data_IF_241161526923
#
_entry.id   IF_241161526923
#
_cell.length_a   1.000
_cell.length_b   1.000
_cell.length_c   1.000
_cell.angle_alpha   90.00
_cell.angle_beta   90.00
_cell.angle_gamma   90.00
#
_symmetry.space_group_name_H-M   'P 1'
#
loop_
_entity.id
_entity.type
_entity.pdbx_description
1 polymer ?
#
# COMPACT_ATOMS: atom_id res chain seq x y z
N UNK A 1 -12.46 -11.93 17.56
CA UNK A 1 -12.37 -12.75 17.15
C UNK A 1 -13.43 -13.30 16.74
N UNK A 2 -14.11 -13.75 15.49
CA UNK A 2 -15.17 -14.62 14.59
C UNK A 2 -14.85 -15.87 14.29
N UNK A 3 -14.92 -16.78 15.65
CA UNK A 3 -14.99 -18.47 15.06
C UNK A 3 -16.01 -18.75 13.97
N UNK A 4 -15.58 -19.67 13.31
CA UNK A 4 -16.67 -20.41 12.96
C UNK A 4 -17.28 -21.50 13.40
N UNK A 5 -18.39 -22.20 12.83
CA UNK A 5 -18.52 -23.42 13.44
C UNK A 5 -17.81 -24.46 12.58
N UNK A 6 -17.51 -25.89 13.46
CA UNK A 6 -16.90 -26.87 12.93
C UNK A 6 -17.22 -27.11 11.34
N UNK A 7 -18.66 -26.94 11.21
CA UNK A 7 -19.06 -27.69 10.12
C UNK A 7 -18.90 -26.73 8.61
N UNK A 8 -18.43 -25.44 9.36
CA UNK A 8 -17.89 -24.74 8.10
C UNK A 8 -16.86 -25.35 7.12
N UNK A 9 -15.71 -25.83 8.13
CA UNK A 9 -14.80 -25.68 7.70
C UNK A 9 -14.60 -26.93 6.23
N UNK A 10 -15.26 -28.10 6.41
CA UNK A 10 -15.87 -29.35 5.39
C UNK A 10 -16.85 -28.91 4.51
N UNK A 11 -17.91 -28.12 4.33
CA UNK A 11 -18.90 -27.67 3.85
C UNK A 11 -18.79 -27.50 2.29
N UNK A 12 -19.79 -28.05 1.58
CA UNK A 12 -19.73 -27.94 0.21
C UNK A 12 -20.83 -26.32 0.12
N UNK A 13 -21.42 -26.14 0.70
CA UNK A 13 -22.49 -25.03 0.73
C UNK A 13 -22.29 -23.97 1.63
N UNK A 14 -21.09 -23.06 2.27
CA UNK A 14 -20.69 -22.54 2.69
C UNK A 14 -21.58 -21.57 2.79
N UNK A 15 -22.40 -20.98 1.85
CA UNK A 15 -23.22 -19.75 2.21
C UNK A 15 -24.32 -20.01 2.57
N UNK A 16 -25.30 -21.22 3.34
CA UNK A 16 -26.00 -21.63 4.30
C UNK A 16 -25.47 -22.26 5.63
N UNK A 17 -24.39 -23.28 5.56
CA UNK A 17 -23.53 -23.96 6.70
C UNK A 17 -22.96 -22.71 7.08
N UNK A 18 -22.28 -21.99 7.16
CA UNK A 18 -21.29 -21.51 7.51
C UNK A 18 -21.97 -20.38 8.68
N UNK A 19 -21.84 -20.52 10.46
CA UNK A 19 -22.20 -19.52 11.20
C UNK A 19 -20.79 -18.74 11.92
N UNK A 20 -20.58 -17.29 11.98
CA UNK A 20 -19.71 -16.63 12.97
C UNK A 20 -20.14 -16.56 14.05
N UNK A 21 -19.79 -16.69 14.86
CA UNK A 21 -20.04 -15.80 16.29
C UNK A 21 -19.45 -14.51 16.30
N UNK A 22 -20.09 -13.09 15.83
CA UNK A 22 -19.60 -11.94 16.47
C UNK A 22 -19.25 -11.71 18.25
N UNK A 23 -17.65 -11.83 18.49
CA UNK A 23 -17.52 -11.17 19.91
C UNK A 23 -17.03 -9.62 20.06
N UNK A 24 -18.23 -8.51 20.20
CA UNK A 24 -17.92 -7.40 20.00
C UNK A 24 -16.53 -6.35 21.08
N UNK A 25 -15.81 -5.89 20.19
CA UNK A 25 -14.76 -5.37 20.77
C UNK A 25 -15.31 -4.26 21.76
N UNK A 26 -14.40 -4.39 23.40
CA UNK A 26 -14.13 -3.67 24.11
C UNK A 26 -14.37 -2.47 23.43
N UNK A 27 -15.27 -1.13 24.20
CA UNK A 27 -14.81 0.07 23.78
C UNK A 27 -13.70 0.88 24.52
N UNK A 28 -13.06 1.05 23.39
CA UNK A 28 -11.91 1.75 23.64
C UNK A 28 -10.54 1.24 23.39
N UNK A 29 -11.08 -0.37 22.51
CA UNK A 29 -9.73 -1.21 22.71
C UNK A 29 -8.48 -0.86 22.26
N UNK A 30 -8.54 0.50 21.06
CA UNK A 30 -7.24 0.96 20.38
C UNK A 30 -6.96 2.16 21.10
N UNK A 31 -7.00 2.34 21.99
CA UNK A 31 -6.76 3.66 22.97
C UNK A 31 -5.77 2.81 23.48
N UNK A 32 -4.44 4.22 23.62
CA UNK A 32 -2.85 3.94 24.28
C UNK A 32 -3.49 3.33 25.71
N UNK A 33 -4.35 3.84 26.45
CA UNK A 33 -4.86 3.69 28.20
C UNK A 33 -5.27 2.40 28.13
N UNK A 34 -6.13 1.52 26.78
CA UNK A 34 -6.92 0.73 27.04
C UNK A 34 -5.64 -0.81 27.97
N UNK A 35 -6.64 -1.43 28.88
CA UNK A 35 -6.00 -2.64 29.80
C UNK A 35 -6.03 -3.88 28.85
N UNK A 36 -5.25 -4.64 28.30
CA UNK A 36 -5.44 -5.73 27.36
C UNK A 36 -4.87 -6.71 28.10
N UNK A 37 -4.86 -7.13 29.14
CA UNK A 37 -4.23 -7.92 30.23
C UNK A 37 -4.80 -9.22 29.94
N UNK A 38 -6.45 -9.23 29.58
CA UNK A 38 -7.39 -10.22 29.46
C UNK A 38 -7.03 -11.09 27.89
N UNK A 39 -6.44 -10.19 26.99
CA UNK A 39 -6.28 -10.68 25.58
C UNK A 39 -5.26 -11.97 25.68
N UNK A 40 -5.94 -12.74 24.96
CA UNK A 40 -4.87 -14.11 24.64
C UNK A 40 -3.89 -13.41 23.64
N UNK A 41 -2.62 -13.87 24.20
CA UNK A 41 -1.57 -13.86 23.34
C UNK A 41 -1.32 -14.14 21.60
N UNK A 42 -1.06 -13.31 20.88
CA UNK A 42 -1.02 -13.91 19.16
C UNK A 42 -0.32 -15.25 19.15
N UNK A 43 -0.29 -16.27 18.79
CA UNK A 43 0.74 -17.53 18.37
C UNK A 43 1.63 -17.08 17.17
N UNK A 44 2.78 -17.81 17.16
CA UNK A 44 3.67 -17.90 15.96
C UNK A 44 3.61 -19.15 15.08
N UNK A 45 3.09 -18.54 13.77
CA UNK A 45 3.13 -20.40 13.23
C UNK A 45 4.35 -20.30 11.99
N UNK A 46 4.90 -21.49 11.70
CA UNK A 46 5.89 -21.82 10.65
C UNK A 46 4.43 -21.73 9.11
N UNK A 47 5.37 -21.28 8.00
CA UNK A 47 4.35 -21.55 6.60
C UNK A 47 3.66 -22.76 6.19
N UNK A 48 4.29 -23.58 6.75
CA UNK A 48 3.93 -25.37 6.87
C UNK A 48 2.71 -25.57 7.54
N UNK A 49 2.64 -24.67 9.01
CA UNK A 49 1.44 -24.76 9.92
C UNK A 49 0.51 -24.13 9.35
N UNK A 50 0.61 -23.03 8.25
CA UNK A 50 -0.42 -22.20 7.94
C UNK A 50 -0.91 -22.99 6.94
N UNK A 51 -0.06 -23.43 5.82
CA UNK A 51 -0.59 -24.52 4.74
C UNK A 51 -0.43 -23.37 3.97
N UNK A 52 0.36 -22.60 3.83
CA UNK A 52 0.33 -21.41 2.41
C UNK A 52 -0.14 -22.23 1.09
N UNK A 53 -1.16 -21.50 0.38
CA UNK A 53 -1.72 -21.97 -0.84
C UNK A 53 -0.45 -21.29 -1.75
N UNK A 54 -0.69 -21.30 -3.01
CA UNK A 54 0.26 -21.20 -4.26
C UNK A 54 0.18 -19.49 -4.65
N UNK A 55 1.28 -19.19 -4.78
CA UNK A 55 1.48 -17.40 -4.64
C UNK A 55 2.03 -16.92 -3.38
N UNK A 56 2.02 -17.95 -2.31
CA UNK A 56 3.33 -17.13 -1.34
C UNK A 56 4.38 -17.63 -1.39
N UNK A 57 4.55 -18.60 -1.91
CA UNK A 57 5.78 -19.12 -2.68
C UNK A 57 6.45 -17.71 -3.08
N UNK A 58 5.82 -17.59 -4.41
CA UNK A 58 6.50 -16.07 -5.17
C UNK A 58 7.26 -14.77 -4.15
N UNK A 59 6.49 -14.87 -3.16
CA UNK A 59 7.29 -14.00 -2.29
C UNK A 59 8.42 -13.82 -1.61
N UNK A 60 9.43 -13.68 -1.99
CA UNK A 60 10.62 -13.94 -0.57
C UNK A 60 10.76 -13.29 0.42
N UNK A 61 9.87 -14.07 1.49
CA UNK A 61 10.17 -13.59 2.76
C UNK A 61 11.38 -13.14 3.20
N UNK A 62 11.55 -12.43 4.04
CA UNK A 62 12.44 -12.30 4.99
C UNK A 62 12.55 -13.89 6.05
N UNK A 63 13.46 -14.46 6.33
CA UNK A 63 14.15 -15.39 7.15
C UNK A 63 13.76 -15.07 8.86
N UNK A 64 13.31 -13.61 9.11
CA UNK A 64 12.91 -13.34 10.55
C UNK A 64 11.37 -12.99 10.31
N UNK A 65 10.51 -12.50 8.70
CA UNK A 65 9.53 -12.96 9.10
C UNK A 65 8.94 -14.05 9.98
N UNK A 66 7.97 -13.56 11.12
CA UNK A 66 6.59 -14.76 11.95
C UNK A 66 5.33 -14.69 11.36
N UNK A 67 4.47 -15.49 11.10
CA UNK A 67 3.42 -15.64 10.96
C UNK A 67 2.83 -15.97 12.26
N UNK A 68 1.63 -14.48 12.60
CA UNK A 68 0.82 -14.64 14.01
C UNK A 68 -0.35 -14.58 13.48
N UNK A 69 -0.88 -15.71 14.82
CA UNK A 69 -2.64 -15.45 14.11
C UNK A 69 -2.92 -15.97 15.91
N UNK A 70 -4.25 -16.27 16.32
CA UNK A 70 -4.89 -17.05 17.14
C UNK A 70 -4.08 -18.66 17.14
N UNK A 71 -4.70 -19.08 18.76
CA UNK A 71 -4.47 -20.52 18.54
C UNK A 71 -5.17 -21.36 17.48
N UNK A 72 -6.11 -21.02 16.53
CA UNK A 72 -7.07 -21.82 15.87
C UNK A 72 -6.98 -20.91 14.60
N UNK A 73 -5.81 -21.69 13.86
CA UNK A 73 -6.07 -21.18 12.13
C UNK A 73 -7.29 -21.85 11.20
N UNK A 74 -8.42 -22.49 11.99
CA UNK A 74 -9.24 -23.53 11.01
C UNK A 74 -10.69 -22.59 11.54
N UNK A 75 -11.18 -22.43 12.76
CA UNK A 75 -12.09 -21.63 13.07
C UNK A 75 -11.75 -19.81 13.35
N UNK A 76 -10.91 -19.76 13.64
CA UNK A 76 -10.81 -18.28 13.72
C UNK A 76 -10.86 -17.53 12.49
N UNK A 77 -11.57 -16.91 11.65
CA UNK A 77 -12.17 -16.29 10.44
C UNK A 77 -11.74 -15.08 10.58
N UNK A 78 -11.69 -14.33 11.51
CA UNK A 78 -11.43 -13.15 11.64
C UNK A 78 -11.06 -12.98 13.51
N UNK A 79 -9.65 -11.83 13.42
CA UNK A 79 -9.08 -11.77 14.45
C UNK A 79 -8.60 -10.29 14.44
N UNK A 80 -8.38 -10.06 15.89
CA UNK A 80 -8.05 -8.27 15.84
C UNK A 80 -6.75 -8.47 17.13
N UNK A 81 -5.81 -8.14 16.06
CA UNK A 81 -4.15 -8.01 16.92
C UNK A 81 -4.30 -6.52 17.43
N UNK A 82 -3.09 -6.75 18.69
CA UNK A 82 -3.18 -5.27 19.40
C UNK A 82 -1.72 -5.52 19.91
N UNK A 83 -0.75 -4.43 19.67
CA UNK A 83 0.32 -4.06 19.96
C UNK A 83 0.85 -3.12 20.62
N UNK A 84 1.90 -3.03 22.01
CA UNK A 84 2.02 -1.61 21.83
C UNK A 84 3.26 -0.93 21.80
N UNK A 85 3.73 -0.20 20.92
CA UNK A 85 4.89 0.55 20.44
C UNK A 85 5.59 1.23 22.01
N UNK A 86 6.76 1.12 22.44
CA UNK A 86 7.10 1.99 22.83
C UNK A 86 7.86 2.79 21.97
N UNK A 87 8.19 4.16 22.15
CA UNK A 87 9.10 4.82 21.61
C UNK A 87 10.14 5.05 22.92
N UNK A 88 11.38 4.32 22.30
CA UNK A 88 12.35 4.53 23.17
C UNK A 88 13.07 6.44 23.88
N UNK A 89 12.75 6.05 24.83
CA UNK A 89 12.82 6.93 25.85
C UNK A 89 14.41 7.19 26.16
N UNK A 90 15.48 8.17 25.59
CA UNK A 90 16.53 8.12 25.56
C UNK A 90 17.10 7.89 26.98
N UNK A 91 17.79 6.84 27.41
CA UNK A 91 18.44 6.86 28.42
C UNK A 91 20.04 6.08 28.06
N UNK A 92 21.04 6.96 28.40
CA UNK A 92 22.31 6.98 27.79
C UNK A 92 22.48 5.54 29.06
N UNK A 93 23.88 4.54 28.56
CA UNK A 93 24.46 3.64 29.43
C UNK A 93 24.01 2.19 29.10
N UNK A 94 24.44 1.16 28.18
CA UNK A 94 24.35 -0.01 28.72
C UNK A 94 24.21 -1.69 27.06
N UNK A 95 25.58 -1.80 26.90
CA UNK A 95 25.65 -2.52 25.97
C UNK A 95 24.56 -3.75 25.75
N UNK A 96 23.86 -4.17 24.70
CA UNK A 96 23.59 -5.42 24.70
C UNK A 96 22.85 -5.22 23.00
N UNK A 97 23.24 -6.24 21.77
CA UNK A 97 22.83 -6.06 20.89
C UNK A 97 21.23 -6.53 20.54
N UNK A 98 20.51 -5.63 20.12
CA UNK A 98 19.26 -5.86 20.06
C UNK A 98 18.80 -5.20 18.57
N UNK A 99 18.60 -6.05 17.20
CA UNK A 99 18.37 -5.58 16.15
C UNK A 99 17.75 -4.50 16.18
N UNK A 100 17.73 -3.02 16.24
CA UNK A 100 16.38 -2.01 15.86
C UNK A 100 16.28 -1.99 15.05
N UNK A 101 15.07 -1.80 14.44
CA UNK A 101 14.17 -1.55 12.90
C UNK A 101 14.19 0.00 13.17
N UNK A 102 15.58 0.45 12.91
CA UNK A 102 15.95 1.93 13.04
C UNK A 102 14.75 2.41 11.37
N UNK A 103 13.42 3.04 12.38
CA UNK A 103 12.59 3.83 11.49
C UNK A 103 13.36 5.17 11.36
N UNK A 104 14.66 5.27 10.52
CA UNK A 104 15.02 7.03 9.94
C UNK A 104 14.28 7.37 10.01
N UNK A 105 13.48 8.95 11.38
CA UNK A 105 12.75 9.29 11.57
C UNK A 105 13.13 10.75 10.38
N UNK A 106 14.06 10.46 9.43
CA UNK A 106 14.79 11.05 8.38
C UNK A 106 14.71 10.74 7.09
N UNK A 107 13.87 9.38 6.65
CA UNK A 107 14.04 8.93 5.40
C UNK A 107 12.62 9.35 4.38
N UNK A 108 13.06 9.89 3.46
CA UNK A 108 11.73 10.19 2.47
C UNK A 108 11.00 9.49 1.97
N UNK A 109 9.90 9.78 2.82
CA UNK A 109 8.52 8.95 2.97
C UNK A 109 7.00 9.10 2.18
N UNK A 110 6.64 8.01 1.45
CA UNK A 110 5.09 8.70 0.68
C UNK A 110 4.19 7.22 1.89
N UNK A 111 2.88 7.98 2.19
CA UNK A 111 1.91 7.97 2.78
C UNK A 111 0.68 8.16 2.12
N UNK A 112 -0.54 6.94 2.02
CA UNK A 112 -2.23 7.60 2.14
C UNK A 112 -2.49 7.34 3.04
N UNK A 113 -4.19 8.95 3.64
CA UNK A 113 -4.66 8.48 4.69
C UNK A 113 -5.85 7.37 4.88
N UNK A 114 -5.98 7.13 3.48
CA UNK A 114 -7.10 5.74 3.30
C UNK A 114 -6.69 4.61 2.89
N UNK A 115 -5.52 4.34 2.47
CA UNK A 115 -4.95 2.80 2.36
C UNK A 115 -3.84 2.88 3.04
N UNK A 116 -3.09 2.03 3.67
CA UNK A 116 -1.38 1.33 4.12
C UNK A 116 -0.92 0.66 2.56
N UNK A 117 0.85 0.79 3.21
CA UNK A 117 1.25 0.03 1.98
C UNK A 117 1.11 -1.30 1.61
N UNK A 118 1.02 -1.98 0.58
CA UNK A 118 0.32 -3.54 0.34
C UNK A 118 -0.58 -3.99 0.44
N UNK A 119 -1.88 -2.68 1.26
CA UNK A 119 -2.96 -2.88 1.47
C UNK A 119 -4.45 -3.20 0.30
N UNK A 120 -5.68 -2.80 0.45
CA UNK A 120 -6.21 -2.96 -0.47
C UNK A 120 -6.49 -1.31 -0.50
N UNK A 121 -6.66 -1.07 -2.31
CA UNK A 121 -7.19 -0.11 -2.92
C UNK A 121 -8.79 0.17 -2.66
N UNK A 122 -9.23 1.54 -1.55
CA UNK A 122 -10.30 1.96 -1.25
C UNK A 122 -11.08 1.77 -2.79
N UNK A 123 -12.69 0.97 -3.30
CA UNK A 123 -13.43 1.33 -4.32
C UNK A 123 -13.80 2.46 -4.52
N UNK A 124 -13.87 3.76 -3.71
CA UNK A 124 -14.11 5.03 -4.24
C UNK A 124 -12.67 5.68 -5.32
N UNK A 125 -11.77 4.97 -5.44
CA UNK A 125 -10.10 5.09 -6.00
C UNK A 125 -10.06 4.73 -7.46
N UNK A 126 -11.52 3.95 -7.65
CA UNK A 126 -11.61 2.48 -8.80
C UNK A 126 -13.04 3.28 -9.82
N UNK A 127 -13.07 2.27 -11.17
CA UNK A 127 -14.41 2.66 -11.47
C UNK A 127 -15.50 1.68 -11.09
N UNK A 128 -15.29 0.95 -9.71
CA UNK A 128 -16.12 0.66 -9.60
C UNK A 128 -16.80 1.32 -8.14
N UNK A 129 -16.09 2.09 -7.78
CA UNK A 129 -16.52 3.60 -6.82
C UNK A 129 -16.45 5.20 -7.79
N UNK A 130 -16.19 5.84 -6.94
CA UNK A 130 -16.36 7.67 -7.62
C UNK A 130 -15.31 7.32 -8.44
N UNK A 131 -14.12 6.96 -8.92
CA UNK A 131 -13.22 7.13 -9.41
C UNK A 131 -11.96 7.91 -9.40
N UNK A 132 -12.08 8.79 -8.31
CA UNK A 132 -11.39 9.72 -7.54
C UNK A 132 -9.71 9.39 -7.29
N UNK A 133 -8.68 10.49 -7.52
CA UNK A 133 -7.35 10.20 -7.02
C UNK A 133 -7.46 10.10 -5.49
N UNK A 134 -6.69 8.78 -4.96
CA UNK A 134 -6.20 9.12 -3.42
C UNK A 134 -5.66 10.14 -2.91
N UNK A 135 -5.41 10.55 -1.51
CA UNK A 135 -4.94 11.27 -1.17
C UNK A 135 -3.62 10.53 -0.90
N UNK A 136 -2.75 11.37 -1.41
CA UNK A 136 -1.12 11.07 -0.86
C UNK A 136 -0.51 12.60 -0.06
N UNK A 137 0.52 11.72 1.33
CA UNK A 137 1.02 12.72 1.91
C UNK A 137 2.38 12.29 1.53
N UNK A 138 3.86 13.45 1.85
CA UNK A 138 5.04 12.50 2.28
C UNK A 138 5.75 13.41 3.00
N UNK A 139 6.85 12.70 3.41
CA UNK A 139 7.98 13.52 4.79
C UNK A 139 9.23 13.35 4.24
N UNK A 140 9.97 14.03 4.84
CA UNK A 140 11.89 14.44 5.35
C UNK A 140 11.91 13.96 3.17
N UNK A 141 11.98 15.10 2.62
CA UNK A 141 12.37 15.17 0.91
C UNK A 141 13.46 15.66 1.18
N UNK A 142 15.06 14.75 0.27
CA UNK A 142 16.09 15.36 0.27
C UNK A 142 16.29 16.89 0.18
N UNK A 143 17.27 17.13 1.25
CA UNK A 143 17.77 18.50 0.88
C UNK A 143 17.98 18.77 -0.46
N UNK A 144 17.54 19.94 -1.03
CA UNK A 144 17.54 20.18 -2.39
C UNK A 144 16.49 20.26 -3.19
N UNK A 145 15.41 19.58 -3.05
CA UNK A 145 14.33 19.19 -3.57
C UNK A 145 13.87 20.90 -4.22
N UNK A 146 13.59 21.32 -5.20
CA UNK A 146 12.68 22.09 -6.06
C UNK A 146 11.41 21.47 -6.43
N UNK A 147 11.01 20.35 -6.78
CA UNK A 147 9.80 20.22 -7.49
C UNK A 147 9.50 18.38 -7.09
N UNK A 148 8.62 17.87 -7.26
CA UNK A 148 8.45 16.85 -7.00
C UNK A 148 7.57 16.18 -8.23
N UNK A 149 7.53 14.78 -8.55
CA UNK A 149 6.46 14.04 -9.65
C UNK A 149 5.96 12.88 -9.15
N UNK A 150 4.94 12.72 -9.32
CA UNK A 150 4.14 11.36 -8.85
C UNK A 150 3.48 10.65 -9.86
N UNK A 151 3.87 9.75 -10.24
CA UNK A 151 3.40 8.62 -10.97
C UNK A 151 2.68 7.35 -10.39
N UNK A 152 1.73 7.26 -10.84
CA UNK A 152 0.58 5.85 -10.38
C UNK A 152 0.65 5.30 -11.50
N UNK A 153 1.45 3.74 -11.16
CA UNK A 153 1.78 2.59 -12.50
C UNK A 153 1.05 1.29 -11.56
N UNK A 154 0.81 0.16 -12.97
CA UNK A 154 0.47 -1.18 -12.40
C UNK A 154 1.47 -1.80 -13.36
N UNK A 155 2.08 -2.89 -12.98
CA UNK A 155 2.27 -4.01 -14.15
C UNK A 155 1.26 -4.82 -14.95
N UNK A 156 1.65 -4.73 -16.05
CA UNK A 156 0.24 -5.58 -16.64
C UNK A 156 0.42 -6.81 -16.03
N UNK A 157 -1.07 -7.78 -16.55
CA UNK A 157 -0.90 -9.08 -15.52
C UNK A 157 -0.35 -9.91 -16.93
N UNK A 158 -0.34 -10.83 -16.93
CA UNK A 158 0.29 -12.11 -17.94
C UNK A 158 -0.63 -11.81 -19.19
N UNK A 159 0.07 -11.66 -20.87
CA UNK A 159 -0.38 -11.26 -22.07
C UNK A 159 -1.49 -12.52 -21.70
N UNK A 160 -2.60 -12.44 -22.47
CA UNK A 160 -3.68 -13.41 -23.41
C UNK A 160 -3.19 -13.61 -24.22
N UNK A 161 -3.60 -15.16 -25.04
CA UNK A 161 -2.94 -15.67 -26.03
C UNK A 161 -3.48 -14.68 -26.74
N UNK A 162 -2.16 -14.16 -28.19
CA UNK A 162 -2.72 -13.15 -29.07
C UNK A 162 -2.52 -12.08 -29.45
N UNK A 163 -2.13 -11.35 -27.19
CA UNK A 163 -1.81 -10.42 -27.11
C UNK A 163 -0.58 -10.20 -26.69
N UNK A 164 0.31 -8.84 -27.42
CA UNK A 164 1.71 -8.79 -26.57
C UNK A 164 1.13 -7.78 -25.47
N UNK A 165 1.99 -8.03 -24.42
CA UNK A 165 2.54 -7.07 -23.54
C UNK A 165 2.64 -6.02 -23.73
N UNK A 166 1.82 -4.95 -23.35
CA UNK A 166 2.11 -3.23 -23.77
C UNK A 166 2.75 -2.84 -22.64
N UNK A 167 3.63 -3.29 -21.29
CA UNK A 167 4.59 -2.89 -20.47
C UNK A 167 3.32 -2.01 -19.58
N UNK A 168 4.03 -1.58 -18.93
CA UNK A 168 3.53 -0.55 -16.96
C UNK A 168 2.26 0.20 -17.92
N UNK A 169 0.60 -0.25 -17.15
CA UNK A 169 -0.12 0.91 -17.63
C UNK A 169 0.08 2.62 -16.53
N UNK A 170 0.23 3.25 -16.82
CA UNK A 170 0.20 4.33 -15.91
C UNK A 170 -0.95 4.99 -15.60
N UNK A 171 -1.80 5.53 -14.39
CA UNK A 171 -2.89 6.52 -14.13
C UNK A 171 -3.07 7.46 -13.66
N UNK A 172 -1.88 7.53 -13.09
CA UNK A 172 -1.24 9.67 -12.71
C UNK A 172 -0.14 10.13 -12.81
N UNK A 173 -0.08 10.76 -13.69
CA UNK A 173 1.29 11.20 -13.89
C UNK A 173 1.29 12.96 -13.57
N UNK A 174 1.41 13.43 -12.36
CA UNK A 174 1.45 14.92 -11.73
C UNK A 174 3.15 15.20 -11.68
N UNK A 175 3.57 16.22 -12.47
CA UNK A 175 4.70 16.70 -11.99
C UNK A 175 4.91 17.85 -11.66
N UNK A 176 5.79 18.42 -11.48
CA UNK A 176 6.03 20.18 -11.10
C UNK A 176 5.05 20.69 -9.68
N UNK A 177 5.16 19.36 -9.42
CA UNK A 177 4.57 19.76 -7.68
C UNK A 177 5.70 21.02 -6.85
N UNK A 178 5.27 21.59 -6.13
CA UNK A 178 6.16 22.87 -5.09
C UNK A 178 6.68 22.05 -4.38
N UNK A 179 7.68 22.49 -4.18
CA UNK A 179 9.02 22.02 -3.11
C UNK A 179 8.23 22.06 -1.62
N UNK A 180 7.15 23.58 -1.53
CA UNK A 180 6.57 23.46 -0.23
C UNK A 180 5.26 22.42 -0.21
N UNK A 181 5.11 21.83 -1.03
CA UNK A 181 3.85 20.81 -0.95
C UNK A 181 4.31 19.45 -0.02
N UNK A 182 3.45 19.31 0.67
CA UNK A 182 3.61 17.94 1.61
C UNK A 182 2.52 16.70 1.35
N UNK A 183 1.53 17.36 0.49
CA UNK A 183 0.38 16.27 -0.07
C UNK A 183 0.17 16.96 -1.01
N UNK A 184 -1.14 16.14 -1.12
CA UNK A 184 -2.20 16.05 -2.45
C UNK A 184 -3.74 15.32 -2.13
N UNK A 185 -4.26 16.17 -2.40
CA UNK A 185 -5.49 15.83 -1.68
C UNK A 185 -6.65 14.45 -2.48
N UNK A 186 -7.35 13.84 -1.84
CA UNK A 186 -8.39 13.21 -2.57
C UNK A 186 -9.25 13.77 -3.51
N UNK A 187 -9.41 13.54 -4.77
CA UNK A 187 -9.98 14.12 -5.93
C UNK A 187 -9.34 14.82 -7.06
N UNK A 188 -9.08 15.86 -5.95
CA UNK A 188 -8.04 16.81 -7.11
C UNK A 188 -6.67 17.38 -6.23
N UNK A 189 -5.52 16.95 -7.47
CA UNK A 189 -4.23 16.98 -6.64
C UNK A 189 -4.00 18.48 -6.05
N UNK A 190 -4.61 19.40 -6.65
CA UNK A 190 -4.86 21.09 -6.45
C UNK A 190 -3.49 21.60 -6.51
N UNK A 191 -2.34 20.77 -6.90
CA UNK A 191 -0.52 21.39 -7.05
C UNK A 191 -0.04 20.79 -8.22
N UNK A 192 0.83 21.51 -8.89
CA UNK A 192 1.34 20.40 -9.95
C UNK A 192 0.82 20.94 -11.41
N UNK A 193 1.34 20.21 -12.19
CA UNK A 193 0.37 20.43 -13.74
C UNK A 193 0.64 18.74 -13.94
N UNK A 194 -0.74 18.38 -14.36
CA UNK A 194 -1.26 16.64 -14.93
C UNK A 194 -0.40 16.33 -16.18
N UNK A 195 0.14 15.39 -16.45
CA UNK A 195 0.57 14.84 -17.23
C UNK A 195 -0.50 13.62 -18.59
N UNK A 196 -0.09 13.12 -19.21
CA UNK A 196 -0.22 11.90 -19.98
C UNK A 196 -0.72 11.00 -19.51
N UNK A 197 -1.58 9.94 -19.31
CA UNK A 197 -1.74 8.63 -19.24
C UNK A 197 -1.57 7.72 -20.22
N UNK A 198 -2.23 6.07 -20.02
CA UNK A 198 -2.03 5.14 -20.70
C UNK A 198 -3.30 5.26 -21.63
N UNK A 199 -4.43 6.42 -21.12
CA UNK A 199 -5.35 6.43 -22.43
C UNK A 199 -5.02 7.81 -23.03
N UNK A 200 -3.54 8.44 -23.02
CA UNK A 200 -2.75 9.57 -24.25
C UNK A 200 -3.49 10.61 -24.14
N UNK A 201 -4.50 11.53 -23.37
CA UNK A 201 -5.02 12.38 -22.89
C UNK A 201 -4.48 13.07 -21.91
N UNK A 202 -4.76 14.34 -21.78
CA UNK A 202 -4.53 15.03 -20.69
C UNK A 202 -5.64 14.91 -19.37
N UNK A 203 -5.86 13.53 -19.06
CA UNK A 203 -7.08 12.81 -18.59
C UNK A 203 -7.06 12.89 -16.94
N UNK A 204 -5.88 13.44 -16.20
CA UNK A 204 -5.60 13.44 -14.91
C UNK A 204 -5.41 12.26 -14.64
N UNK A 205 -6.05 11.68 -13.56
CA UNK A 205 -6.30 10.36 -12.52
C UNK A 205 -7.07 9.61 -13.87
N UNK A 206 -6.89 8.37 -14.13
CA UNK A 206 -7.67 7.44 -14.51
C UNK A 206 -7.82 6.26 -13.53
N UNK A 207 -9.16 6.27 -13.36
CA UNK A 207 -9.44 5.04 -11.73
C UNK A 207 -9.15 3.90 -12.57
N UNK A 208 -8.28 2.59 -11.77
CA UNK A 208 -8.04 1.09 -12.31
C UNK A 208 -9.57 0.53 -12.04
N UNK A 209 -9.18 -0.61 -13.29
CA UNK A 209 -10.42 -1.10 -13.63
C UNK A 209 -9.93 -2.49 -13.77
N UNK A 210 -9.64 -3.05 -13.04
CA UNK A 210 -8.89 -4.86 -13.39
C UNK A 210 -9.79 -4.83 -13.80
N UNK A 211 -9.43 -5.27 -15.12
CA UNK A 211 -10.20 -6.86 -16.04
C UNK A 211 -9.35 -8.19 -15.79
N UNK A 212 -10.08 -8.99 -15.70
CA UNK A 212 -9.57 -10.73 -15.65
C UNK A 212 -9.53 -11.10 -14.05
N UNK A 213 -9.36 -12.08 -14.30
CA UNK A 213 -9.11 -12.71 -12.98
C UNK A 213 -8.03 -12.26 -12.22
N UNK A 214 -8.46 -12.25 -10.73
CA UNK A 214 -6.51 -12.07 -9.89
C UNK A 214 -6.44 -10.32 -9.34
N UNK A 215 -5.64 -10.74 -8.32
CA UNK A 215 -5.49 -9.06 -7.95
C UNK A 215 -4.18 -8.55 -8.28
N UNK A 216 -4.40 -7.12 -8.93
CA UNK A 216 -3.42 -6.26 -9.49
C UNK A 216 -2.71 -5.36 -8.41
N UNK A 217 -1.36 -5.39 -8.60
CA UNK A 217 -0.75 -4.33 -7.54
C UNK A 217 -0.97 -2.99 -8.43
N UNK A 218 -0.75 -2.12 -7.56
CA UNK A 218 -0.65 -0.34 -8.23
C UNK A 218 0.14 0.08 -7.52
N UNK A 219 0.94 0.49 -8.05
CA UNK A 219 2.28 1.58 -7.45
C UNK A 219 1.64 3.38 -7.31
N UNK A 220 2.18 3.87 -6.54
CA UNK A 220 2.06 5.11 -6.22
C UNK A 220 3.66 5.42 -6.46
N UNK A 221 4.81 6.08 -7.04
CA UNK A 221 6.00 6.29 -6.73
C UNK A 221 6.55 8.08 -6.57
N UNK A 222 6.64 8.70 -5.45
CA UNK A 222 7.01 10.46 -5.43
C UNK A 222 8.69 9.79 -5.98
N UNK A 223 9.08 11.19 -6.63
CA UNK A 223 10.52 11.79 -6.91
C UNK A 223 10.39 12.66 -6.51
N UNK A 224 11.65 13.35 -5.87
CA UNK A 224 12.36 14.56 -5.05
C UNK A 224 13.20 14.81 -6.22
N UNK A 225 12.73 16.07 -7.28
CA UNK A 225 14.20 16.25 -8.00
C UNK A 225 14.73 17.93 -7.77
N UNK A 226 16.04 17.88 -8.18
CA UNK A 226 16.50 18.96 -7.89
C UNK A 226 16.31 20.19 -8.73
N UNK A 227 15.34 20.23 -9.62
CA UNK A 227 14.88 21.00 -10.07
C UNK A 227 13.32 20.67 -10.59
N UNK A 228 12.83 22.14 -11.19
CA UNK A 228 11.15 21.63 -12.13
C UNK A 228 11.67 21.14 -13.30
N UNK A 229 10.49 20.29 -13.87
CA UNK A 229 10.80 19.95 -15.35
C UNK A 229 10.44 21.01 -16.49
N UNK A 230 11.23 21.52 -17.27
CA UNK A 230 10.79 21.95 -18.63
C UNK A 230 10.08 21.40 -19.52
N UNK A 231 8.57 20.75 -19.14
CA UNK A 231 7.88 20.07 -20.29
C UNK A 231 5.89 20.77 -19.69
N UNK A 232 5.63 21.00 -21.23
CA UNK A 232 4.36 21.31 -21.20
C UNK A 232 2.96 19.76 -20.90
N UNK A 233 2.35 20.02 -20.04
CA UNK A 233 1.49 19.09 -19.76
C UNK A 233 0.59 18.35 -21.02
N UNK A 234 0.56 18.90 -22.56
CA UNK A 234 0.48 17.89 -23.46
C UNK A 234 1.27 16.91 -23.83
N UNK A 235 2.34 17.42 -23.78
CA UNK A 235 3.92 17.04 -23.62
C UNK A 235 4.56 15.81 -22.75
N UNK A 236 3.94 15.91 -21.71
CA UNK A 236 4.27 14.83 -20.39
C UNK A 236 3.70 13.63 -20.90
N UNK A 237 4.17 12.70 -21.72
CA UNK A 237 4.18 11.10 -21.55
C UNK A 237 5.19 10.97 -20.59
N UNK A 238 5.12 9.54 -20.38
CA UNK A 238 6.12 8.99 -19.05
C UNK A 238 7.42 8.55 -19.57
N UNK A 239 7.39 8.49 -21.25
CA UNK A 239 8.56 8.53 -21.63
C UNK A 239 9.30 9.82 -21.31
N UNK A 240 8.30 11.05 -21.79
CA UNK A 240 9.06 12.32 -21.83
C UNK A 240 9.58 12.63 -20.36
N UNK A 241 8.57 12.35 -19.58
CA UNK A 241 8.90 12.53 -17.82
C UNK A 241 9.91 12.00 -17.64
N UNK A 242 9.93 10.51 -17.86
CA UNK A 242 11.47 9.73 -17.04
C UNK A 242 13.06 10.40 -17.63
N UNK A 243 12.58 10.31 -19.18
CA UNK A 243 13.78 11.47 -19.52
C UNK A 243 14.29 12.43 -19.25
N UNK A 244 13.47 13.53 -18.80
CA UNK A 244 13.37 15.12 -18.19
C UNK A 244 14.00 14.45 -16.78
N UNK A 245 13.20 13.93 -16.04
CA UNK A 245 13.91 13.40 -14.85
C UNK A 245 14.97 13.31 -14.30
N UNK A 246 15.83 11.91 -15.63
CA UNK A 246 16.64 11.15 -15.06
C UNK A 246 17.83 12.00 -14.51
N UNK A 247 18.28 13.02 -14.97
CA UNK A 247 19.60 13.48 -14.44
C UNK A 247 19.37 14.79 -13.10
N UNK A 248 17.63 14.50 -12.33
CA UNK A 248 17.14 15.53 -11.50
C UNK A 248 16.73 14.60 -10.28
N UNK A 249 16.83 13.50 -10.10
CA UNK A 249 16.34 12.61 -9.37
C UNK A 249 17.29 12.62 -7.78
N UNK A 250 16.84 13.19 -6.65
CA UNK A 250 17.59 13.10 -6.04
C UNK A 250 17.31 11.94 -4.92
N UNK A 251 16.07 11.75 -4.61
CA UNK A 251 15.37 10.82 -4.04
C UNK A 251 14.03 10.23 -5.21
N UNK A 252 13.63 9.27 -4.88
CA UNK A 252 12.12 8.48 -4.64
C UNK A 252 11.78 7.50 -3.50
N UNK A 253 10.64 7.52 -3.58
CA UNK A 253 9.71 6.72 -2.57
C UNK A 253 8.60 6.48 -3.11
N UNK A 254 8.12 5.38 -2.71
CA UNK A 254 6.76 4.51 -3.40
C UNK A 254 5.70 3.82 -2.15
N UNK A 255 4.74 3.92 -2.29
CA UNK A 255 3.50 3.07 -1.37
C UNK A 255 2.95 2.13 -2.63
N UNK A 256 2.15 1.11 -2.66
CA UNK A 256 1.17 0.23 -3.27
C UNK A 256 0.37 -0.30 -2.81
N UNK A 257 -0.58 -0.57 -3.41
CA UNK A 257 -2.35 -1.10 -3.12
C UNK A 257 -2.53 -1.49 -4.32
N UNK A 258 -3.41 -3.07 -3.76
CA UNK A 258 -4.44 -4.22 -4.39
C UNK A 258 -5.30 -3.71 -4.95
N UNK A 259 -5.98 -4.22 -5.97
CA UNK A 259 -7.28 -4.13 -5.94
C UNK A 259 -7.81 -5.37 -6.86
N UNK A 260 -8.54 -5.94 -6.77
CA UNK A 260 -9.42 -7.21 -7.52
C UNK A 260 -10.83 -6.99 -7.67
N UNK A 261 -11.54 -7.40 -9.00
CA UNK A 261 -12.42 -7.25 -9.21
C UNK A 261 -13.41 -8.53 -9.34
#
# INVERSE_FOLDING_TARGET
KAPLNEECVTSSDPLTQCRHKNISLPKNWASSSYQDKNWTNARTFTAEEVGVKEGYFDINWSSKVELIWSADLRLDNTIVLRTRISTPTKSSTGSAASASISTDSNTFRLTSSDFVDGGALPKEFTCDGAGISPPLSWQNPPAGSKSFVIIMDSEPGPPRPGESNTGKHFYLTLFNIPSDAAKILKGEPGVGTLGQNFLGKNAGYTPPCSQGPGVKKYSFTIYALSSRLDLGAGEATLSSLEKAMADKILAKTQISAVYAR
#
